data_IF_176470365095
#
_entry.id   IF_176470365095
#
_cell.length_a   1.000
_cell.length_b   1.000
_cell.length_c   1.000
_cell.angle_alpha   90.00
_cell.angle_beta   90.00
_cell.angle_gamma   90.00
#
_symmetry.space_group_name_H-M   'P 1'
#
loop_
_entity.id
_entity.type
_entity.pdbx_description
1 polymer ?
#
# COMPACT_ATOMS: atom_id res chain seq x y z
N UNK A 1 9.55 -5.12 30.51
CA UNK A 1 9.14 -3.87 29.83
C UNK A 1 7.64 -3.93 28.75
N UNK A 2 6.40 -3.65 28.69
CA UNK A 2 5.95 -3.69 28.13
C UNK A 2 6.11 -2.27 26.93
N UNK A 3 6.82 -2.28 26.03
CA UNK A 3 6.92 -1.00 24.83
C UNK A 3 5.29 -0.69 24.93
N UNK A 4 5.38 0.79 24.72
CA UNK A 4 4.25 1.72 24.67
C UNK A 4 3.75 1.41 23.24
N UNK A 5 4.30 0.85 22.73
CA UNK A 5 3.54 0.75 21.24
C UNK A 5 4.20 -0.48 20.78
N UNK A 6 3.35 -1.35 19.24
CA UNK A 6 3.79 -2.62 19.23
C UNK A 6 3.87 -2.56 17.85
N UNK A 7 4.91 -3.58 16.93
CA UNK A 7 4.59 -3.14 15.73
C UNK A 7 3.36 -4.01 14.76
N UNK A 8 3.32 -3.73 13.81
CA UNK A 8 2.54 -3.84 13.12
C UNK A 8 2.53 -5.97 12.31
N UNK A 9 3.94 -6.33 12.59
CA UNK A 9 5.02 -7.45 12.36
C UNK A 9 3.95 -8.88 13.82
N UNK A 10 3.57 -7.77 14.87
CA UNK A 10 3.23 -8.25 15.83
C UNK A 10 1.98 -8.94 16.23
N UNK A 11 0.75 -8.48 15.45
CA UNK A 11 -0.27 -8.86 14.57
C UNK A 11 -0.49 -10.00 14.86
N UNK A 12 -1.44 -10.87 15.71
CA UNK A 12 -1.76 -12.32 15.78
C UNK A 12 -3.31 -12.74 15.81
N UNK A 13 -3.56 -13.71 15.97
CA UNK A 13 -4.72 -14.35 16.37
C UNK A 13 -4.92 -14.34 18.07
N UNK A 14 -6.14 -14.14 18.98
CA UNK A 14 -5.82 -13.90 19.74
C UNK A 14 -5.83 -13.36 20.76
N UNK A 15 -5.01 -12.59 20.61
CA UNK A 15 -4.82 -11.04 21.42
C UNK A 15 -5.51 -10.11 20.65
N UNK A 16 -6.56 -9.33 21.78
CA UNK A 16 -7.90 -8.37 21.23
C UNK A 16 -7.60 -6.87 21.09
N UNK A 17 -6.23 -6.27 21.84
CA UNK A 17 -5.74 -4.82 21.23
C UNK A 17 -4.68 -5.28 20.71
N UNK A 18 -4.13 -4.25 20.02
CA UNK A 18 -2.87 -3.43 20.25
C UNK A 18 -2.61 -1.85 20.40
N UNK A 19 -1.39 -1.13 20.43
CA UNK A 19 -1.55 0.06 19.91
C UNK A 19 -0.44 0.32 19.02
N UNK A 20 -0.64 0.54 17.68
CA UNK A 20 0.48 0.99 17.25
C UNK A 20 0.59 2.63 17.05
N UNK A 21 2.14 2.95 16.48
CA UNK A 21 2.45 4.28 15.84
C UNK A 21 2.87 4.06 14.05
N UNK A 22 1.77 4.37 13.22
CA UNK A 22 2.17 3.70 11.98
C UNK A 22 1.81 5.12 11.39
N UNK A 23 2.55 5.18 9.97
CA UNK A 23 2.20 6.00 8.69
C UNK A 23 0.99 5.46 7.96
N UNK A 24 0.24 6.26 7.54
CA UNK A 24 -0.98 5.95 6.37
C UNK A 24 -0.45 6.37 5.12
N UNK A 25 -0.24 5.39 4.59
CA UNK A 25 0.23 5.75 2.96
C UNK A 25 -0.33 5.83 2.32
N UNK A 26 -1.53 5.06 2.18
CA UNK A 26 -3.25 5.09 1.32
C UNK A 26 -4.34 4.89 1.75
N UNK A 27 -5.29 5.55 1.83
CA UNK A 27 -6.82 5.51 2.05
C UNK A 27 -7.69 5.57 0.56
N UNK A 28 -8.52 4.54 1.08
CA UNK A 28 -9.78 4.57 -0.37
C UNK A 28 -10.63 4.14 -0.11
N UNK A 29 -11.76 4.70 -0.64
CA UNK A 29 -13.28 4.22 -0.50
C UNK A 29 -13.60 2.94 -0.89
N UNK A 30 -14.10 1.66 -0.29
CA UNK A 30 -15.20 0.71 -1.09
C UNK A 30 -16.35 0.36 -0.98
N UNK A 31 -16.96 0.76 -2.32
CA UNK A 31 -18.36 0.80 -2.73
C UNK A 31 -19.35 -0.57 -2.96
N UNK A 32 -20.35 -0.95 -2.31
CA UNK A 32 -20.83 -2.34 -2.80
C UNK A 32 -21.38 -2.12 -4.28
N UNK A 33 -21.24 -3.13 -4.76
CA UNK A 33 -22.21 -3.23 -6.11
C UNK A 33 -23.77 -3.17 -6.43
N UNK A 34 -23.60 -2.18 -6.89
CA UNK A 34 -25.30 -1.40 -6.73
C UNK A 34 -25.90 -0.50 -5.88
N UNK A 35 -24.80 -0.21 -5.50
CA UNK A 35 -24.65 1.25 -4.28
C UNK A 35 -23.54 2.55 -4.38
N UNK A 36 -23.08 2.36 -5.45
CA UNK A 36 -22.50 3.49 -5.91
C UNK A 36 -22.46 5.31 -5.18
N UNK A 37 -23.19 5.24 -4.27
CA UNK A 37 -23.62 6.68 -3.94
C UNK A 37 -22.69 6.84 -2.52
N UNK A 38 -22.98 5.50 -1.65
CA UNK A 38 -22.29 5.64 -0.50
C UNK A 38 -21.10 4.48 -0.48
N UNK A 39 -19.90 4.97 -0.02
CA UNK A 39 -19.21 4.00 0.25
C UNK A 39 -19.24 3.24 1.78
N UNK A 40 -19.14 1.96 1.73
CA UNK A 40 -19.60 0.88 2.05
C UNK A 40 -18.54 0.63 3.62
N UNK A 41 -17.13 0.97 2.82
CA UNK A 41 -15.84 1.25 4.02
C UNK A 41 -14.92 1.51 3.56
N UNK A 42 -13.99 2.77 4.47
CA UNK A 42 -12.84 3.25 4.18
C UNK A 42 -11.73 2.17 4.55
N UNK A 43 -11.01 1.50 3.24
CA UNK A 43 -9.81 0.86 4.02
C UNK A 43 -8.26 2.02 3.64
N UNK A 44 -7.14 1.34 4.19
CA UNK A 44 -6.17 2.16 4.67
C UNK A 44 -5.33 0.96 4.64
N UNK A 45 -3.90 1.67 3.82
CA UNK A 45 -2.85 0.96 3.64
C UNK A 45 -1.90 1.17 4.87
N UNK A 46 -1.33 0.64 6.11
CA UNK A 46 -0.51 1.15 7.06
C UNK A 46 0.66 0.84 7.21
N UNK A 47 2.06 1.61 7.57
CA UNK A 47 3.56 0.87 7.32
C UNK A 47 3.66 1.82 8.83
N UNK A 48 4.85 1.05 9.80
CA UNK A 48 5.61 0.83 10.70
C UNK A 48 6.79 0.81 10.31
N UNK A 49 7.84 0.82 11.29
CA UNK A 49 9.42 0.20 11.06
C UNK A 49 9.64 -0.90 10.83
N UNK A 50 8.67 -1.79 10.41
CA UNK A 50 8.68 -3.28 10.31
C UNK A 50 8.92 -3.07 8.69
N UNK A 51 9.66 -3.58 8.20
CA UNK A 51 10.58 -4.13 6.83
C UNK A 51 9.49 -5.53 5.78
N UNK A 52 8.30 -5.21 6.40
CA UNK A 52 7.10 -6.34 5.81
C UNK A 52 6.31 -5.17 5.59
N UNK A 53 5.98 -5.37 4.05
CA UNK A 53 5.23 -4.80 3.18
C UNK A 53 3.06 -5.31 3.77
N UNK A 54 3.89 -6.86 3.39
CA UNK A 54 3.05 -8.49 3.62
C UNK A 54 3.17 -8.60 4.84
N UNK A 55 1.17 -8.89 5.44
CA UNK A 55 1.15 -9.61 7.09
C UNK A 55 0.21 -10.59 6.38
N UNK A 56 -0.26 -11.43 7.21
CA UNK A 56 -1.04 -12.16 7.25
C UNK A 56 -2.33 -12.18 7.25
N UNK A 57 -2.97 -10.80 8.01
CA UNK A 57 -3.95 -10.05 9.20
C UNK A 57 -4.02 -8.97 8.26
N UNK A 58 -5.22 -8.18 8.45
CA UNK A 58 -5.76 -7.54 8.12
C UNK A 58 -6.99 -6.86 9.60
N UNK A 59 -6.56 -5.67 9.66
CA UNK A 59 -6.96 -5.11 10.97
C UNK A 59 -8.42 -4.34 10.58
N UNK A 60 -9.61 -4.98 11.46
CA UNK A 60 -10.92 -4.32 11.58
C UNK A 60 -10.88 -2.79 12.72
N UNK A 61 -11.38 -1.93 12.06
CA UNK A 61 -11.48 -0.60 13.01
C UNK A 61 -12.88 -1.24 13.57
N UNK A 62 -13.24 -0.98 15.04
CA UNK A 62 -14.48 -0.99 15.77
C UNK A 62 -15.19 0.04 16.20
N UNK A 63 -15.55 0.24 17.05
CA UNK A 63 -17.14 1.26 17.72
C UNK A 63 -15.63 1.24 18.50
N UNK A 64 -14.97 1.35 19.31
CA UNK A 64 -14.01 1.15 20.67
C UNK A 64 -12.81 1.55 19.98
N UNK A 65 -12.09 1.85 18.69
CA UNK A 65 -10.67 1.99 18.05
C UNK A 65 -10.54 3.59 18.27
N UNK A 66 -9.83 4.02 18.78
CA UNK A 66 -9.31 5.13 19.12
C UNK A 66 -8.05 5.51 18.09
N UNK A 67 -8.13 6.62 17.82
CA UNK A 67 -7.39 7.07 15.98
C UNK A 67 -7.07 8.53 16.72
N UNK A 68 -5.40 9.26 17.01
CA UNK A 68 -5.12 10.09 16.92
C UNK A 68 -3.85 11.15 16.45
N UNK A 69 -3.74 11.88 15.37
CA UNK A 69 -2.53 12.45 14.63
C UNK A 69 -1.25 12.17 15.75
N UNK A 70 -0.02 11.89 15.33
CA UNK A 70 1.01 12.04 16.00
C UNK A 70 2.28 12.97 14.82
N UNK A 71 3.26 13.72 15.20
CA UNK A 71 3.84 13.68 14.50
C UNK A 71 4.95 13.21 14.83
N UNK A 72 5.57 12.00 14.15
CA UNK A 72 7.03 11.32 14.43
C UNK A 72 7.43 10.89 12.96
N UNK A 73 8.82 11.72 12.87
CA UNK A 73 9.44 11.84 11.68
C UNK A 73 10.35 10.36 11.28
N UNK A 74 10.38 9.37 12.52
CA UNK A 74 11.04 8.53 12.25
C UNK A 74 10.20 6.95 11.74
N UNK A 75 9.44 7.67 11.39
CA UNK A 75 8.34 6.28 10.69
C UNK A 75 8.80 6.36 9.14
N UNK A 76 8.82 5.19 8.67
CA UNK A 76 9.21 5.44 6.85
C UNK A 76 7.83 6.05 6.08
N UNK A 77 8.55 6.50 5.51
CA UNK A 77 7.46 8.00 4.40
C UNK A 77 6.70 7.29 2.99
N UNK A 78 7.77 6.49 2.61
CA UNK A 78 7.24 5.44 1.83
C UNK A 78 7.26 3.66 1.93
N UNK A 79 6.16 3.24 1.75
CA UNK A 79 5.81 1.84 1.96
C UNK A 79 6.68 0.93 1.11
N UNK A 80 7.23 1.46 -0.10
CA UNK A 80 8.04 0.78 -0.93
C UNK A 80 8.76 -0.34 -0.77
N UNK A 81 9.52 -1.15 -0.88
CA UNK A 81 10.28 -2.22 -0.90
C UNK A 81 11.40 -2.03 -2.75
N UNK A 82 11.88 -1.27 -2.80
CA UNK A 82 12.38 -0.86 -3.73
C UNK A 82 13.25 -1.64 -4.20
N UNK A 83 12.89 -2.53 -5.72
CA UNK A 83 13.93 -3.52 -5.99
C UNK A 83 14.97 -2.75 -7.08
N UNK A 84 15.96 -3.42 -7.41
CA UNK A 84 16.74 -2.82 -9.30
C UNK A 84 15.91 -3.67 -10.08
N UNK A 85 15.75 -2.31 -10.86
CA UNK A 85 15.30 -3.47 -12.00
C UNK A 85 15.56 -4.86 -12.66
N UNK A 86 16.94 -5.40 -12.53
CA UNK A 86 17.34 -6.68 -12.63
C UNK A 86 17.22 -7.58 -11.98
N UNK A 87 16.28 -7.87 -10.83
CA UNK A 87 15.63 -8.29 -9.68
C UNK A 87 14.29 -8.81 -9.50
N UNK A 88 13.84 -7.82 -10.72
CA UNK A 88 12.47 -7.76 -10.28
C UNK A 88 12.05 -8.83 -11.23
N UNK A 89 10.98 -9.92 -10.74
CA UNK A 89 10.15 -11.29 -11.31
C UNK A 89 9.10 -11.35 -11.79
N UNK A 90 8.48 -10.47 -10.58
CA UNK A 90 6.57 -10.57 -10.76
C UNK A 90 6.28 -8.83 -10.86
N UNK A 91 5.53 -8.99 -8.94
CA UNK A 91 4.44 -7.82 -8.45
C UNK A 91 5.53 -6.96 -7.75
N UNK A 92 6.91 -6.75 -7.70
CA UNK A 92 7.28 -5.95 -7.31
C UNK A 92 7.36 -4.46 -7.43
N UNK A 93 8.02 -3.50 -6.07
CA UNK A 93 7.63 -1.99 -6.41
C UNK A 93 9.38 -1.59 -6.85
N UNK A 94 8.86 -0.94 -7.96
CA UNK A 94 10.02 -0.65 -8.67
C UNK A 94 10.31 0.99 -8.91
N UNK A 95 11.30 1.66 -8.79
CA UNK A 95 11.29 2.81 -8.84
C UNK A 95 12.90 3.18 -9.74
N UNK A 96 12.48 3.77 -10.86
CA UNK A 96 13.40 4.31 -11.83
C UNK A 96 13.23 5.24 -12.45
N UNK A 97 14.80 6.45 -12.65
CA UNK A 97 14.39 7.48 -13.77
C UNK A 97 13.59 7.02 -15.02
N UNK A 98 12.65 8.33 -15.60
CA UNK A 98 12.03 7.99 -16.81
C UNK A 98 13.02 8.14 -18.14
N UNK A 99 13.33 7.47 -18.58
CA UNK A 99 14.05 7.42 -19.72
C UNK A 99 13.41 7.94 -21.07
N UNK A 100 11.89 7.26 -21.36
CA UNK A 100 11.51 7.17 -22.66
C UNK A 100 10.31 6.75 -22.82
N UNK A 101 9.20 7.26 -23.30
CA UNK A 101 7.25 7.30 -23.21
C UNK A 101 7.64 6.82 -25.01
N UNK A 102 6.14 5.44 -24.97
CA UNK A 102 6.30 5.15 -26.43
C UNK A 102 4.82 6.60 -26.86
N UNK A 103 4.31 6.54 -28.18
CA UNK A 103 2.87 6.84 -28.25
C UNK A 103 2.16 6.54 -28.07
N UNK A 104 1.02 6.44 -28.16
CA UNK A 104 -0.53 5.50 -27.57
C UNK A 104 -0.58 4.66 -28.39
N UNK A 105 -0.68 3.27 -28.32
CA UNK A 105 -1.12 2.48 -29.14
C UNK A 105 -2.80 1.54 -29.06
N UNK A 106 -3.37 2.08 -29.81
CA UNK A 106 -4.84 1.47 -29.77
C UNK A 106 -4.88 -0.11 -29.90
N UNK A 107 -5.22 -1.35 -29.14
CA UNK A 107 -5.48 -2.00 -29.81
C UNK A 107 -7.00 -2.89 -29.33
N UNK A 108 -7.60 -4.24 -29.82
CA UNK A 108 -8.51 -4.69 -29.24
C UNK A 108 -8.44 -6.20 -29.27
N UNK A 109 -8.65 -6.68 -27.93
CA UNK A 109 -8.52 -7.79 -27.46
C UNK A 109 -9.87 -7.79 -26.52
N UNK A 110 -10.20 -8.97 -26.89
CA UNK A 110 -11.73 -9.75 -26.19
C UNK A 110 -13.09 -8.72 -26.24
N UNK A 111 -12.88 -8.16 -28.05
CA UNK A 111 -13.73 -7.12 -27.65
C UNK A 111 -13.64 -6.00 -27.24
N UNK A 112 -13.12 -5.48 -26.40
CA UNK A 112 -12.65 -4.33 -25.63
C UNK A 112 -11.17 -3.69 -26.14
N UNK A 113 -11.61 -2.40 -26.14
CA UNK A 113 -10.37 -1.33 -26.88
C UNK A 113 -9.61 -1.15 -25.70
N UNK A 114 -8.36 -1.35 -26.03
CA UNK A 114 -6.71 -1.13 -25.11
C UNK A 114 -6.26 0.12 -25.28
N UNK A 115 -5.75 1.00 -24.72
CA UNK A 115 -5.00 1.90 -24.67
C UNK A 115 -3.51 1.67 -24.14
N UNK A 116 -2.48 1.63 -24.46
CA UNK A 116 -0.95 1.32 -24.26
C UNK A 116 -0.18 2.22 -24.19
N UNK A 117 0.57 3.05 -23.24
CA UNK A 117 1.99 3.97 -23.35
C UNK A 117 3.18 2.86 -22.93
N UNK A 118 4.09 2.48 -23.29
CA UNK A 118 5.31 1.73 -22.66
C UNK A 118 6.22 2.87 -22.30
N UNK A 119 6.58 2.14 -21.15
CA UNK A 119 7.37 3.32 -20.11
C UNK A 119 9.19 2.41 -20.25
N UNK A 120 10.06 3.66 -20.42
CA UNK A 120 11.29 2.61 -20.19
C UNK A 120 11.91 3.61 -18.53
N UNK A 121 12.22 2.62 -17.80
CA UNK A 121 12.57 3.01 -16.43
C UNK A 121 14.26 2.50 -16.42
N UNK A 122 15.01 3.22 -15.88
CA UNK A 122 16.60 2.82 -15.42
C UNK A 122 16.69 3.07 -14.04
N UNK A 123 17.48 2.12 -13.36
CA UNK A 123 18.05 2.73 -12.32
C UNK A 123 18.70 3.79 -12.11
N UNK A 124 18.78 4.54 -10.99
CA UNK A 124 19.66 5.69 -10.73
C UNK A 124 21.23 4.76 -10.22
N UNK A 125 21.77 4.88 -11.25
CA UNK A 125 22.94 4.54 -11.13
C UNK A 125 24.41 5.39 -9.72
#
# INVERSE_FOLDING_TARGET
>A
MCAMFECLSDVCSGKQAWKFKVQVIRMWSVYLVGEPKKPFSTEMLLIDFSSRVTHDYKLLFHVKTSITTCLDLTLPQNGLTIMKAEEVKNTEDVMGVLCAASAEKVTVKDGKTIRLIQLELRDET
#
